data_IF_768478012587
#
_entry.id   IF_768478012587
#
_cell.length_a   1.000
_cell.length_b   1.000
_cell.length_c   1.000
_cell.angle_alpha   90.00
_cell.angle_beta   90.00
_cell.angle_gamma   90.00
#
_symmetry.space_group_name_H-M   'P 1'
#
loop_
_entity.id
_entity.type
_entity.pdbx_description
1 polymer ?
#
# COMPACT_ATOMS: atom_id res chain seq x y z
N UNK A 1 11.00 56.66 -59.98
CA UNK A 1 9.94 57.07 -58.91
C UNK A 1 8.70 55.96 -59.21
N UNK A 2 8.26 55.15 -57.91
CA UNK A 2 7.34 54.64 -57.60
C UNK A 2 7.27 53.12 -57.86
N UNK A 3 6.62 52.49 -57.47
CA UNK A 3 6.34 52.43 -55.71
C UNK A 3 7.05 51.22 -55.18
N UNK A 4 7.13 51.03 -53.55
CA UNK A 4 7.37 49.58 -53.40
C UNK A 4 6.16 48.78 -52.83
N UNK A 5 6.60 47.38 -53.02
CA UNK A 5 5.57 46.20 -52.72
C UNK A 5 6.25 45.54 -51.30
N UNK A 6 5.17 45.21 -50.86
CA UNK A 6 4.99 44.90 -49.39
C UNK A 6 4.93 43.16 -49.87
N UNK A 7 5.59 42.35 -49.39
CA UNK A 7 5.20 41.20 -48.81
C UNK A 7 5.48 40.85 -47.76
N UNK A 8 3.44 40.01 -47.42
CA UNK A 8 3.13 39.91 -46.44
C UNK A 8 3.44 38.12 -46.18
N UNK A 9 4.91 38.06 -45.75
CA UNK A 9 4.92 35.82 -46.01
C UNK A 9 4.09 35.91 -44.39
N UNK A 10 2.65 35.04 -44.38
CA UNK A 10 1.91 34.21 -43.69
C UNK A 10 2.26 33.01 -43.40
N UNK A 11 3.37 33.07 -42.19
CA UNK A 11 3.72 31.70 -41.23
C UNK A 11 2.23 31.36 -41.16
N UNK A 12 1.85 30.27 -41.51
CA UNK A 12 0.41 29.26 -40.90
C UNK A 12 1.81 28.57 -39.65
N UNK A 13 1.07 28.99 -38.51
CA UNK A 13 1.76 27.92 -37.77
C UNK A 13 0.85 27.05 -36.99
N UNK A 14 1.05 25.95 -38.00
CA UNK A 14 0.30 24.54 -37.18
C UNK A 14 0.63 24.64 -35.97
N UNK A 15 -0.72 24.55 -35.35
CA UNK A 15 -1.09 24.17 -33.68
C UNK A 15 -0.57 22.68 -33.97
N UNK A 16 0.39 21.99 -33.51
CA UNK A 16 0.20 20.83 -32.74
C UNK A 16 -0.52 20.92 -31.77
N UNK A 17 -2.01 20.30 -31.80
CA UNK A 17 -2.34 20.08 -30.69
C UNK A 17 -1.55 19.01 -29.70
N UNK A 18 -1.38 19.45 -28.96
CA UNK A 18 -0.47 18.60 -28.17
C UNK A 18 -1.66 17.95 -26.65
N UNK A 19 -2.68 17.32 -27.83
CA UNK A 19 -3.38 16.51 -26.65
C UNK A 19 -2.55 15.74 -26.14
N UNK A 20 -2.38 16.50 -24.15
CA UNK A 20 -1.99 15.95 -23.47
C UNK A 20 -1.94 14.38 -23.35
N UNK A 21 -1.03 13.53 -23.72
CA UNK A 21 -1.54 12.14 -22.82
C UNK A 21 -1.21 12.34 -21.47
N UNK A 22 -2.57 12.42 -21.07
CA UNK A 22 -2.76 11.98 -19.85
C UNK A 22 -1.47 11.20 -19.21
N UNK A 23 -0.89 11.44 -18.15
CA UNK A 23 0.63 10.79 -17.35
C UNK A 23 -0.94 10.54 -17.01
N UNK A 24 -0.36 8.56 -16.73
CA UNK A 24 -1.13 8.02 -15.93
C UNK A 24 -0.82 8.24 -14.47
N UNK A 25 -1.61 8.75 -13.61
CA UNK A 25 -1.24 9.70 -12.39
C UNK A 25 -0.48 8.20 -11.42
N UNK A 26 0.42 8.71 -10.71
CA UNK A 26 0.94 7.69 -9.45
C UNK A 26 -0.52 6.67 -9.42
N UNK A 27 0.02 5.39 -8.99
CA UNK A 27 -1.01 4.81 -8.28
C UNK A 27 -1.21 5.13 -6.72
N UNK A 28 0.36 6.20 -6.33
CA UNK A 28 0.19 6.11 -4.90
C UNK A 28 -0.78 7.24 -4.59
N UNK A 29 -1.47 7.59 -3.43
CA UNK A 29 -2.01 8.86 -3.15
C UNK A 29 -0.93 9.13 -2.52
N UNK A 30 -0.95 11.09 -2.71
CA UNK A 30 -0.17 11.86 -2.09
C UNK A 30 0.51 11.55 -0.79
N UNK A 31 1.85 11.62 -0.81
CA UNK A 31 2.78 11.31 0.73
C UNK A 31 3.48 12.45 0.69
N UNK A 32 4.50 12.66 1.57
CA UNK A 32 5.63 12.52 1.83
C UNK A 32 5.51 14.22 2.84
N UNK A 33 6.47 14.84 3.31
CA UNK A 33 6.40 16.08 4.40
C UNK A 33 5.68 17.08 3.68
N UNK A 34 6.16 17.58 2.60
CA UNK A 34 5.10 18.50 1.45
C UNK A 34 3.01 18.19 1.73
N UNK A 35 3.27 17.04 1.79
CA UNK A 35 1.52 16.74 2.12
C UNK A 35 1.43 17.02 3.31
N UNK A 36 1.98 17.20 4.62
CA UNK A 36 2.40 17.31 5.81
C UNK A 36 2.39 15.96 6.63
N UNK A 37 2.65 14.84 6.25
CA UNK A 37 3.28 13.91 6.77
C UNK A 37 4.26 13.88 7.88
N UNK A 38 3.97 13.22 9.32
CA UNK A 38 5.25 12.93 10.41
C UNK A 38 5.98 11.72 9.41
N UNK A 39 7.20 11.52 9.81
CA UNK A 39 8.64 10.73 9.10
C UNK A 39 8.45 10.15 10.79
N UNK A 40 8.67 8.38 10.54
CA UNK A 40 9.13 7.74 11.38
C UNK A 40 11.12 8.16 11.53
N UNK A 41 11.92 7.51 12.71
CA UNK A 41 12.90 8.05 12.99
C UNK A 41 13.75 6.55 11.99
N UNK A 42 15.10 7.33 11.21
CA UNK A 42 16.12 6.71 10.81
C UNK A 42 16.85 5.61 12.29
N UNK A 43 15.54 4.23 12.05
CA UNK A 43 16.66 3.18 12.75
C UNK A 43 15.80 1.65 12.13
N UNK A 44 16.26 0.72 12.41
CA UNK A 44 15.98 -0.39 12.04
C UNK A 44 14.92 -1.07 11.88
N UNK A 45 14.22 -1.46 13.72
CA UNK A 45 13.34 -1.94 14.12
C UNK A 45 12.14 -0.51 14.29
N UNK A 46 12.52 0.36 14.26
CA UNK A 46 11.88 1.69 14.59
C UNK A 46 10.34 1.70 14.04
N UNK A 47 9.67 2.17 14.88
CA UNK A 47 7.52 2.91 14.94
C UNK A 47 7.78 4.28 15.12
N UNK A 48 6.40 4.66 15.23
CA UNK A 48 6.08 5.80 15.14
C UNK A 48 5.65 6.12 16.57
N UNK A 49 5.40 6.86 17.33
CA UNK A 49 4.84 6.92 18.25
C UNK A 49 3.19 6.33 18.50
N UNK A 50 2.27 6.38 19.47
CA UNK A 50 1.31 5.88 19.31
C UNK A 50 0.25 6.96 18.93
N UNK A 51 -0.54 6.29 17.55
CA UNK A 51 -1.42 7.45 16.59
C UNK A 51 -2.58 7.67 17.19
N UNK A 52 -3.30 8.43 18.07
CA UNK A 52 -4.43 8.65 18.17
C UNK A 52 -5.83 8.92 17.42
N UNK A 53 -6.45 7.56 17.02
CA UNK A 53 -6.98 8.22 15.64
C UNK A 53 -8.23 8.90 15.71
N UNK A 54 -8.17 10.37 15.15
CA UNK A 54 -9.64 11.11 15.35
C UNK A 54 -10.68 10.51 14.90
N UNK A 55 -10.89 9.26 13.93
CA UNK A 55 -11.37 8.33 13.88
C UNK A 55 -11.29 7.02 14.14
N UNK A 56 -12.19 6.27 15.29
CA UNK A 56 -11.86 5.04 15.23
C UNK A 56 -12.20 4.12 14.21
N UNK A 57 -10.97 3.17 14.29
CA UNK A 57 -11.50 2.40 13.48
C UNK A 57 -11.81 0.81 13.25
N UNK A 58 -12.86 0.58 12.64
CA UNK A 58 -13.75 -0.87 13.33
C UNK A 58 -12.53 -2.19 12.07
N UNK A 59 -12.32 -3.17 12.39
CA UNK A 59 -11.82 -4.08 11.65
C UNK A 59 -11.88 -5.07 12.53
N UNK A 60 -12.80 -6.09 11.47
CA UNK A 60 -13.05 -7.26 12.20
C UNK A 60 -14.25 -7.41 12.99
N UNK A 61 -15.18 -6.51 13.51
CA UNK A 61 -15.77 -6.20 14.67
C UNK A 61 -15.46 -5.63 16.08
N UNK A 62 -13.77 -5.14 16.18
CA UNK A 62 -13.37 -4.90 17.15
C UNK A 62 -12.83 -3.15 16.35
N UNK A 63 -13.39 -2.72 17.56
CA UNK A 63 -13.22 -1.23 16.98
C UNK A 63 -11.90 -0.16 17.69
N UNK A 64 -11.10 -0.03 17.09
CA UNK A 64 -9.55 0.80 17.45
C UNK A 64 -9.41 2.04 17.32
N UNK A 65 -9.02 2.67 18.69
CA UNK A 65 -8.78 3.84 18.75
C UNK A 65 -6.88 4.53 18.41
N UNK A 66 -6.31 3.58 18.57
CA UNK A 66 -4.71 4.10 18.37
C UNK A 66 -4.14 3.14 17.64
N UNK A 67 -3.32 2.96 16.48
CA UNK A 67 -2.41 2.73 15.65
C UNK A 67 -0.81 3.24 15.96
N UNK A 68 -0.38 1.87 15.08
CA UNK A 68 1.14 2.24 15.08
C UNK A 68 2.09 2.08 13.59
N UNK A 69 2.61 2.74 13.17
CA UNK A 69 3.16 2.57 12.23
C UNK A 69 4.43 2.03 11.82
N UNK A 70 5.07 1.01 11.80
CA UNK A 70 6.56 0.48 12.22
C UNK A 70 7.17 0.44 10.49
N UNK A 71 8.70 0.82 10.79
CA UNK A 71 9.58 0.85 10.23
C UNK A 71 9.40 -0.86 8.56
N UNK A 72 9.23 -1.63 9.64
CA UNK A 72 9.19 -3.47 8.90
C UNK A 72 7.82 -3.59 7.61
N UNK A 73 6.50 -2.57 7.74
CA UNK A 73 5.34 -2.24 6.70
C UNK A 73 4.19 -2.68 7.73
N UNK A 74 4.27 -2.71 8.62
CA UNK A 74 2.70 -2.94 9.70
C UNK A 74 2.15 -1.47 10.40
N UNK A 75 0.92 -1.55 9.85
CA UNK A 75 0.47 -0.95 10.81
C UNK A 75 -0.47 -1.93 11.67
N UNK A 76 0.00 -1.54 13.30
CA UNK A 76 -0.66 -2.19 14.12
C UNK A 76 -1.66 -1.42 14.82
N UNK A 77 -2.58 -2.00 15.30
CA UNK A 77 -3.59 -1.27 16.48
C UNK A 77 -2.98 -2.02 17.76
N UNK A 78 -3.52 -0.73 19.07
CA UNK A 78 -3.12 -0.80 20.65
C UNK A 78 -1.64 -1.16 20.83
N UNK A 79 -0.78 -2.13 20.33
CA UNK A 79 0.55 -2.23 20.70
C UNK A 79 1.10 -1.75 19.44
N UNK A 80 2.72 -1.53 19.71
CA UNK A 80 4.04 -1.29 18.58
C UNK A 80 4.20 -2.56 18.27
N UNK A 81 4.34 -2.99 17.09
CA UNK A 81 5.05 -4.89 16.52
C UNK A 81 6.22 -4.06 15.92
N UNK A 82 7.16 -4.58 16.14
CA UNK A 82 8.95 -4.42 16.36
C UNK A 82 9.34 -6.07 15.50
N UNK A 83 8.70 -7.28 15.32
CA UNK A 83 9.33 -8.11 14.30
C UNK A 83 9.47 -7.73 13.22
N UNK A 84 10.83 -8.24 13.02
CA UNK A 84 11.22 -7.90 11.73
C UNK A 84 10.69 -9.11 10.42
N UNK A 85 11.27 -10.47 11.37
CA UNK A 85 11.25 -11.83 10.05
C UNK A 85 9.28 -12.08 10.30
N UNK A 86 8.66 -12.07 9.14
CA UNK A 86 7.11 -12.18 9.09
C UNK A 86 6.90 -13.82 9.40
N UNK A 87 6.03 -13.68 10.48
CA UNK A 87 5.56 -14.82 10.75
C UNK A 87 4.27 -15.49 9.57
N UNK A 88 3.68 -16.49 9.56
CA UNK A 88 2.15 -16.70 8.59
C UNK A 88 1.27 -16.45 9.67
N UNK A 89 0.37 -16.09 8.73
CA UNK A 89 -1.01 -16.06 9.73
C UNK A 89 -1.91 -17.39 9.55
N UNK A 90 -2.84 -17.20 10.35
CA UNK A 90 -3.28 -16.35 11.20
C UNK A 90 -1.49 -16.52 12.23
N UNK A 91 -1.27 -14.98 13.21
CA UNK A 91 -0.87 -14.93 14.44
C UNK A 91 -1.04 -15.55 15.48
N UNK A 92 0.12 -15.98 15.86
CA UNK A 92 -0.25 -16.77 17.60
C UNK A 92 -0.61 -15.95 18.74
N UNK A 93 0.26 -15.15 18.49
CA UNK A 93 -0.11 -13.96 19.65
C UNK A 93 -0.97 -13.34 19.41
N UNK A 94 -2.02 -13.26 18.40
CA UNK A 94 -3.57 -12.74 18.18
C UNK A 94 -3.28 -11.56 18.06
N UNK A 95 -2.06 -10.85 17.55
CA UNK A 95 -1.49 -9.27 17.02
C UNK A 95 -2.82 -8.86 16.09
N UNK A 96 -3.44 -7.92 16.37
CA UNK A 96 -4.22 -7.07 15.23
C UNK A 96 -3.60 -6.01 14.34
N UNK A 97 -3.31 -6.31 12.97
CA UNK A 97 -2.75 -5.38 11.83
C UNK A 97 -2.99 -5.51 10.58
N UNK A 98 -2.51 -4.74 9.52
CA UNK A 98 -2.60 -4.54 8.06
C UNK A 98 -1.50 -4.27 7.87
N UNK A 99 -0.94 -5.51 7.13
CA UNK A 99 0.78 -4.97 5.80
C UNK A 99 0.39 -5.07 4.80
N UNK A 100 1.35 -3.95 4.00
CA UNK A 100 0.80 -3.59 2.65
C UNK A 100 2.33 -4.72 2.43
N UNK A 101 3.00 -4.45 3.05
CA UNK A 101 4.70 -5.52 2.81
C UNK A 101 5.59 -5.72 4.14
N UNK A 102 5.32 -6.69 4.91
CA UNK A 102 5.94 -7.06 6.03
C UNK A 102 7.52 -7.70 6.02
N UNK A 103 8.47 -6.88 6.02
CA UNK A 103 9.88 -7.56 5.72
C UNK A 103 11.04 -6.83 6.94
N UNK A 104 11.98 -7.46 6.98
CA UNK A 104 13.15 -6.39 7.76
C UNK A 104 13.56 -5.09 7.23
N UNK A 105 12.88 -4.12 7.19
CA UNK A 105 13.37 -2.97 6.18
C UNK A 105 14.19 -2.18 7.30
N UNK A 106 15.46 -1.79 6.74
CA UNK A 106 16.34 -1.13 7.26
C UNK A 106 16.08 0.50 6.94
N UNK A 107 15.80 1.33 7.10
CA UNK A 107 15.60 2.65 6.65
C UNK A 107 16.77 3.72 7.04
N UNK A 108 17.66 2.84 7.86
CA UNK A 108 18.72 3.72 8.17
C UNK A 108 19.67 3.65 7.02
N UNK A 109 19.94 2.45 5.90
CA UNK A 109 20.29 2.29 4.80
C UNK A 109 19.88 2.94 3.77
N UNK A 110 18.55 2.92 3.31
CA UNK A 110 18.24 4.09 2.79
C UNK A 110 16.15 4.17 2.62
N UNK A 111 15.75 4.80 2.38
CA UNK A 111 13.97 5.44 1.92
C UNK A 111 13.52 5.85 3.09
N UNK A 112 12.31 6.26 3.65
CA UNK A 112 11.78 7.26 4.38
C UNK A 112 10.31 6.54 4.59
N UNK A 113 9.83 6.16 5.91
CA UNK A 113 8.54 6.29 6.22
C UNK A 113 7.55 7.63 6.77
N UNK A 114 6.63 7.67 5.95
CA UNK A 114 5.49 8.48 5.98
C UNK A 114 4.45 8.27 6.51
N UNK A 115 3.48 9.11 6.99
CA UNK A 115 2.27 8.88 7.60
C UNK A 115 1.23 9.89 7.93
N UNK A 116 0.23 10.50 7.50
CA UNK A 116 -0.75 11.62 8.27
C UNK A 116 -2.16 10.69 8.21
N UNK A 117 -2.88 11.12 9.59
CA UNK A 117 -4.23 10.63 9.15
C UNK A 117 -4.96 11.76 8.57
N UNK A 118 -5.82 12.03 7.94
CA UNK A 118 -6.30 13.52 7.00
C UNK A 118 -7.95 13.25 6.85
N UNK A 119 -8.45 14.15 6.83
CA UNK A 119 -9.62 14.62 6.60
C UNK A 119 -9.61 15.62 5.32
N UNK A 120 -8.52 15.46 4.44
CA UNK A 120 -8.39 16.84 3.52
C UNK A 120 -9.83 16.20 2.33
N UNK A 121 -10.59 16.96 1.73
CA UNK A 121 -11.52 17.35 0.51
C UNK A 121 -10.91 16.04 -0.40
N UNK A 122 -9.97 16.86 -1.02
CA UNK A 122 -9.34 16.61 -1.97
C UNK A 122 -8.92 14.87 -2.10
N UNK A 123 -8.04 14.36 -1.67
CA UNK A 123 -7.81 12.75 -1.31
C UNK A 123 -8.98 12.31 -0.32
N UNK A 124 -9.93 12.72 -0.13
CA UNK A 124 -10.56 12.18 0.48
C UNK A 124 -11.66 11.96 -0.79
N UNK A 125 -12.36 12.67 -1.63
CA UNK A 125 -12.77 12.54 -2.84
C UNK A 125 -12.26 11.62 -4.08
N UNK A 126 -10.89 11.37 -4.14
CA UNK A 126 -10.29 10.71 -5.05
C UNK A 126 -10.31 9.18 -4.60
N UNK A 127 -10.20 8.81 -3.36
CA UNK A 127 -10.53 7.45 -2.36
C UNK A 127 -11.84 7.16 -2.58
N UNK A 128 -13.18 8.29 -2.25
CA UNK A 128 -14.43 7.69 -2.84
C UNK A 128 -14.67 7.22 -3.55
N UNK A 129 -14.25 8.28 -4.79
CA UNK A 129 -14.35 7.73 -6.22
C UNK A 129 -13.75 6.39 -6.52
N UNK A 130 -12.15 6.20 -6.13
CA UNK A 130 -11.65 4.76 -6.31
C UNK A 130 -12.54 3.44 -5.79
N UNK A 131 -12.86 3.69 -3.99
CA UNK A 131 -13.92 2.65 -3.79
C UNK A 131 -15.01 2.65 -4.60
N UNK A 132 -15.77 3.33 -4.43
CA UNK A 132 -17.05 3.71 -5.09
C UNK A 132 -16.96 2.60 -7.03
N UNK A 133 -16.13 2.66 -7.45
CA UNK A 133 -15.43 2.54 -8.39
C UNK A 133 -15.18 0.80 -8.17
N UNK A 134 -15.06 0.57 -7.21
CA UNK A 134 -14.65 -1.16 -7.48
C UNK A 134 -15.73 -1.79 -6.30
N UNK A 135 -16.45 -0.98 -5.34
CA UNK A 135 -17.64 -1.43 -5.48
C UNK A 135 -18.93 -0.68 -5.17
N UNK A 136 -19.54 -0.79 -6.16
CA UNK A 136 -20.47 -0.02 -7.24
C UNK A 136 -21.58 -0.06 -6.05
N UNK A 137 -22.23 -1.02 -5.27
CA UNK A 137 -22.88 -2.01 -4.77
C UNK A 137 -23.23 -1.57 -3.06
N UNK A 138 -22.24 -0.99 -2.97
CA UNK A 138 -21.77 -0.35 -1.55
C UNK A 138 -21.44 1.53 -2.02
N UNK A 139 -22.82 2.32 -1.99
CA UNK A 139 -22.18 3.53 -1.44
C UNK A 139 -20.99 4.10 -0.57
N UNK A 140 -20.08 4.70 -1.05
CA UNK A 140 -19.10 4.90 -0.27
C UNK A 140 -18.68 6.74 -0.27
N UNK A 141 -18.58 7.05 0.91
CA UNK A 141 -17.72 8.30 1.04
C UNK A 141 -16.79 8.97 2.03
N UNK A 142 -15.75 8.83 1.80
CA UNK A 142 -14.40 8.86 2.79
C UNK A 142 -15.09 9.95 3.93
N UNK A 143 -15.02 9.99 4.98
CA UNK A 143 -14.84 10.97 5.83
C UNK A 143 -14.09 11.38 6.86
N UNK A 144 -12.44 10.15 6.36
CA UNK A 144 -11.26 10.23 6.99
C UNK A 144 -10.59 8.99 6.41
N UNK A 145 -9.15 9.00 6.51
CA UNK A 145 -8.15 8.12 6.12
C UNK A 145 -6.97 8.66 7.18
N UNK A 146 -6.18 7.03 7.14
CA UNK A 146 -4.78 7.03 7.34
C UNK A 146 -3.93 6.57 6.42
N UNK A 147 -3.08 7.43 5.78
CA UNK A 147 -2.00 6.90 5.05
C UNK A 147 -0.46 6.76 5.43
N UNK A 148 -0.06 5.60 4.98
CA UNK A 148 1.19 5.33 5.39
C UNK A 148 1.95 4.89 4.58
N UNK A 149 2.90 5.37 4.22
CA UNK A 149 3.90 5.19 2.86
C UNK A 149 5.51 4.50 3.13
N UNK A 150 6.02 3.34 2.85
CA UNK A 150 7.26 3.06 2.94
C UNK A 150 7.56 3.35 1.66
N UNK A 151 8.67 4.50 1.56
CA UNK A 151 9.22 5.19 0.20
C UNK A 151 10.98 4.96 -0.14
N UNK A 152 11.26 3.80 -0.59
CA UNK A 152 12.34 3.62 -1.31
C UNK A 152 13.07 2.61 -0.38
N UNK A 153 12.65 2.32 0.61
CA UNK A 153 13.44 1.42 1.78
C UNK A 153 14.25 0.40 1.45
N UNK A 154 15.20 0.30 2.19
CA UNK A 154 16.17 -0.70 2.06
C UNK A 154 15.87 -1.59 2.83
N UNK A 155 16.21 -2.91 2.58
CA UNK A 155 16.42 -4.09 4.15
C UNK A 155 17.88 -4.51 4.59
N UNK A 156 17.68 -4.83 5.41
CA UNK A 156 18.32 -5.36 6.41
C UNK A 156 19.89 -5.66 6.26
N UNK A 157 21.06 -5.15 6.18
CA UNK A 157 22.36 -5.95 5.55
C UNK A 157 22.73 -5.75 4.00
N UNK A 158 21.54 -4.69 3.58
CA UNK A 158 21.63 -4.78 2.53
C UNK A 158 23.00 -3.54 1.26
N UNK A 159 23.56 -4.36 0.61
CA UNK A 159 24.99 -4.16 0.26
C UNK A 159 24.79 -3.03 -1.26
N UNK A 160 23.34 -3.01 -1.45
CA UNK A 160 23.00 -2.69 -2.67
C UNK A 160 22.18 -1.54 -2.58
N UNK A 161 22.20 -0.65 -3.98
CA UNK A 161 20.78 0.73 -3.88
C UNK A 161 19.56 0.46 -4.03
N UNK A 162 18.78 -1.17 -3.60
CA UNK A 162 17.36 -1.62 -4.18
C UNK A 162 16.77 -0.76 -2.94
N UNK A 163 15.50 -0.20 -3.52
CA UNK A 163 14.65 0.09 -2.66
C UNK A 163 12.89 -0.38 -3.07
N UNK A 164 12.76 -0.25 -1.84
CA UNK A 164 11.09 -0.75 -1.86
C UNK A 164 10.04 0.11 -1.58
N UNK A 165 8.62 0.82 -2.75
CA UNK A 165 7.87 1.97 -2.45
C UNK A 165 6.42 1.11 -1.96
N UNK A 166 5.86 1.15 -1.12
CA UNK A 166 4.41 0.72 -0.90
C UNK A 166 3.46 1.24 0.21
N UNK A 167 2.09 1.60 -0.08
CA UNK A 167 1.38 2.28 0.75
C UNK A 167 0.63 1.41 1.05
N UNK A 168 -0.04 1.56 2.42
CA UNK A 168 -1.48 1.54 3.11
C UNK A 168 -2.12 2.61 3.59
N UNK A 169 -3.12 2.20 2.78
CA UNK A 169 -4.89 3.61 3.38
C UNK A 169 -5.64 2.41 4.28
N UNK A 170 -5.89 3.13 5.69
CA UNK A 170 -7.17 2.94 6.77
C UNK A 170 -7.73 3.67 6.18
N UNK A 171 -9.20 3.30 5.69
CA UNK A 171 -10.47 5.03 5.41
C UNK A 171 -11.80 4.24 5.46
N UNK A 172 -12.71 5.10 5.69
CA UNK A 172 -14.26 4.57 6.28
C UNK A 172 -14.82 5.99 5.73
N UNK A 173 -16.23 5.46 5.88
CA UNK A 173 -17.62 6.51 5.83
C UNK A 173 -17.91 6.97 7.62
N UNK A 174 -17.36 6.02 8.45
CA UNK A 174 -18.22 5.94 9.55
C UNK A 174 -18.84 4.75 9.76
N UNK A 175 -19.19 3.67 8.71
CA UNK A 175 -19.94 2.74 8.99
C UNK A 175 -19.50 1.69 7.89
N UNK A 176 -18.57 1.65 6.75
CA UNK A 176 -18.20 0.91 6.35
C UNK A 176 -16.19 1.76 6.31
N UNK A 177 -15.47 0.15 6.06
CA UNK A 177 -14.60 0.24 6.40
C UNK A 177 -13.35 -0.33 5.72
N UNK A 178 -12.14 0.16 5.00
CA UNK A 178 -11.98 0.09 3.71
C UNK A 178 -9.94 -0.12 4.32
N UNK A 179 -9.83 -0.98 3.78
CA UNK A 179 -7.63 -1.22 3.57
C UNK A 179 -7.44 -0.72 1.76
N UNK A 180 -6.62 -0.55 1.70
CA UNK A 180 -5.82 -0.21 0.44
C UNK A 180 -4.64 -0.07 0.48
N UNK A 181 -4.06 -1.23 -0.11
CA UNK A 181 -2.75 -1.07 -0.89
C UNK A 181 -2.04 -0.83 -2.01
N UNK A 182 -1.13 0.08 -1.97
CA UNK A 182 -0.43 0.58 -3.24
C UNK A 182 0.78 -0.11 -3.13
N UNK A 183 1.54 -0.81 -4.47
CA UNK A 183 2.43 -0.82 -4.66
C UNK A 183 3.35 -0.28 -6.15
N UNK A 184 4.33 0.64 -6.14
CA UNK A 184 4.86 1.44 -6.07
C UNK A 184 6.30 1.01 -7.20
N UNK A 185 7.30 0.50 -6.27
CA UNK A 185 8.32 -0.56 -7.12
C UNK A 185 8.99 -1.25 -6.07
N UNK A 186 8.61 -2.37 -6.29
CA UNK A 186 9.36 -3.44 -5.17
C UNK A 186 10.23 -4.43 -6.36
N UNK A 187 11.88 -4.46 -5.50
CA UNK A 187 13.14 -4.55 -5.69
C UNK A 187 13.81 -5.76 -5.04
N UNK A 188 13.09 -5.71 -3.57
CA UNK A 188 14.02 -7.00 -2.88
C UNK A 188 12.69 -7.61 -2.06
N UNK A 189 12.77 -9.11 -1.83
CA UNK A 189 11.50 -9.69 -0.36
C UNK A 189 12.18 -10.01 1.22
N UNK A 190 13.33 -10.20 0.88
CA UNK A 190 14.24 -10.74 2.08
C UNK A 190 15.18 -9.54 2.80
N UNK A 191 15.31 -9.11 3.96
CA UNK A 191 16.05 -9.12 4.75
C UNK A 191 17.34 -10.12 5.44
N UNK A 192 18.96 -9.65 5.82
CA UNK A 192 19.91 -10.57 5.65
C UNK A 192 19.46 -11.23 7.13
N UNK A 193 18.68 -10.87 7.80
CA UNK A 193 18.78 -11.39 9.24
C UNK A 193 17.78 -12.65 9.12
N UNK A 194 16.49 -12.48 7.72
CA UNK A 194 15.74 -13.64 7.70
C UNK A 194 16.02 -14.33 6.63
N UNK A 195 17.70 -14.66 6.63
CA UNK A 195 17.91 -15.46 5.63
C UNK A 195 18.30 -14.90 4.25
N UNK A 196 17.95 -13.62 4.03
CA UNK A 196 18.18 -13.08 2.46
C UNK A 196 19.22 -12.86 2.00
N UNK A 197 19.57 -13.27 1.20
CA UNK A 197 21.01 -12.36 -0.09
C UNK A 197 21.59 -11.19 0.37
N UNK A 198 22.33 -10.37 0.99
CA UNK A 198 22.49 -8.78 1.48
C UNK A 198 22.79 -8.48 -0.40
N UNK A 199 23.48 -8.71 -1.62
CA UNK A 199 23.07 -7.99 -2.38
C UNK A 199 22.21 -7.69 -3.86
N UNK A 200 21.15 -8.71 -3.52
CA UNK A 200 19.97 -8.77 -3.91
C UNK A 200 19.06 -8.94 -3.49
N UNK A 201 18.57 -9.06 -2.22
CA UNK A 201 17.69 -9.29 -1.34
C UNK A 201 16.69 -10.01 -1.45
N UNK A 202 17.07 -10.89 -2.22
CA UNK A 202 16.49 -12.21 -2.29
C UNK A 202 16.76 -13.57 -1.46
N UNK A 203 15.53 -14.44 -1.37
CA UNK A 203 15.54 -16.13 -0.41
C UNK A 203 14.71 -15.83 0.59
N UNK A 204 15.25 -16.72 1.41
CA UNK A 204 15.33 -16.33 2.92
C UNK A 204 13.76 -17.00 3.30
N UNK A 205 13.11 -15.78 4.44
CA UNK A 205 12.17 -15.91 4.61
C UNK A 205 11.01 -14.49 3.58
N UNK A 206 10.86 -15.07 2.90
CA UNK A 206 10.23 -13.14 2.06
C UNK A 206 9.32 -12.90 2.71
N UNK A 207 9.09 -11.54 2.59
CA UNK A 207 7.87 -10.44 3.20
C UNK A 207 6.65 -11.00 2.97
N UNK A 208 5.79 -10.29 4.23
CA UNK A 208 3.94 -10.93 3.78
C UNK A 208 3.20 -9.86 3.63
N UNK A 209 2.39 -9.93 2.85
CA UNK A 209 1.24 -8.53 2.25
C UNK A 209 0.04 -9.47 3.10
N UNK A 210 -0.72 -8.71 3.75
CA UNK A 210 -1.94 -8.56 4.00
C UNK A 210 -2.88 -8.30 5.41
N UNK A 211 -3.16 -8.94 6.35
CA UNK A 211 -3.77 -8.53 7.29
C UNK A 211 -4.29 -10.05 8.52
N UNK A 212 -3.82 -9.65 9.66
CA UNK A 212 -4.46 -10.27 10.66
C UNK A 212 -5.17 -9.54 11.67
N UNK A 213 -6.73 -9.90 11.74
CA UNK A 213 -7.38 -9.59 13.10
C UNK A 213 -7.28 -10.02 14.53
N UNK A 214 -6.30 -10.59 14.52
CA UNK A 214 -6.05 -11.02 15.72
C UNK A 214 -7.43 -11.82 16.79
N UNK A 215 -8.07 -13.01 16.08
CA UNK A 215 -9.24 -13.59 16.42
C UNK A 215 -9.50 -15.19 15.73
N UNK A 216 -7.99 -14.96 15.50
CA UNK A 216 -7.59 -16.76 14.44
C UNK A 216 -8.23 -17.48 13.43
N UNK A 217 -9.19 -16.22 12.62
CA UNK A 217 -10.59 -16.51 11.80
C UNK A 217 -10.67 -15.50 10.68
N UNK A 218 -10.46 -14.59 10.91
CA UNK A 218 -9.91 -13.36 10.08
C UNK A 218 -8.77 -12.72 9.58
N UNK A 219 -8.19 -13.65 8.97
CA UNK A 219 -6.52 -13.29 8.22
C UNK A 219 -6.61 -13.47 6.73
N UNK A 220 -6.02 -12.42 6.02
CA UNK A 220 -5.86 -12.85 4.76
C UNK A 220 -4.15 -12.98 4.10
N UNK A 221 -3.86 -13.81 3.25
CA UNK A 221 -1.98 -13.64 2.49
C UNK A 221 -2.80 -13.21 0.99
N UNK A 222 -2.64 -11.81 0.88
CA UNK A 222 -2.03 -12.03 -0.94
C UNK A 222 -1.28 -12.73 -1.20
N UNK A 223 -1.91 -13.34 -2.36
CA UNK A 223 -1.37 -14.04 -3.47
C UNK A 223 0.32 -14.26 -3.83
N UNK A 224 1.12 -14.90 -3.24
CA UNK A 224 2.53 -14.77 -3.60
C UNK A 224 3.20 -14.77 -2.13
N UNK A 225 2.92 -14.25 -0.81
CA UNK A 225 3.27 -13.52 0.38
C UNK A 225 3.75 -14.99 0.63
N UNK A 226 5.28 -14.82 1.39
CA UNK A 226 5.80 -15.30 2.02
C UNK A 226 6.20 -16.35 1.44
N UNK A 227 6.62 -16.03 -0.05
CA UNK A 227 6.94 -16.60 -0.99
C UNK A 227 8.01 -15.82 -2.00
N UNK A 228 9.05 -15.95 -2.84
CA UNK A 228 9.43 -15.46 -3.77
C UNK A 228 8.77 -14.83 -4.86
N UNK A 229 7.58 -15.41 -4.72
CA UNK A 229 6.65 -14.98 -6.09
C UNK A 229 6.68 -13.49 -5.52
N UNK A 230 6.09 -13.18 -4.39
CA UNK A 230 5.39 -11.81 -3.42
C UNK A 230 6.42 -10.73 -4.48
N UNK A 231 7.65 -10.54 -5.41
CA UNK A 231 8.05 -9.93 -5.62
C UNK A 231 7.47 -9.32 -6.86
N UNK A 232 6.37 -9.91 -7.51
CA UNK A 232 5.36 -9.78 -8.49
C UNK A 232 4.01 -8.69 -8.15
N UNK A 233 4.31 -8.57 -6.77
CA UNK A 233 3.31 -7.97 -6.00
C UNK A 233 2.64 -6.36 -6.60
N UNK A 234 3.14 -6.07 -8.27
CA UNK A 234 3.19 -4.67 -8.50
C UNK A 234 2.36 -5.24 -9.74
N UNK A 235 2.21 -6.45 -10.09
CA UNK A 235 1.87 -6.69 -11.16
C UNK A 235 0.02 -7.09 -10.65
N UNK A 236 -0.38 -7.91 -9.92
CA UNK A 236 -1.49 -8.44 -8.89
C UNK A 236 -2.39 -7.16 -8.72
N UNK A 237 -3.63 -7.92 -7.96
CA UNK A 237 -4.83 -6.94 -8.14
C UNK A 237 -5.85 -8.30 -7.64
N UNK A 238 -7.23 -8.10 -6.31
CA UNK A 238 -8.15 -7.77 -6.72
C UNK A 238 -9.61 -7.07 -6.94
N UNK A 239 -8.75 -5.94 -7.44
CA UNK A 239 -9.59 -4.82 -7.93
C UNK A 239 -9.45 -4.38 -9.48
N UNK A 240 -9.07 -5.35 -9.86
CA UNK A 240 -8.21 -5.24 -11.86
C UNK A 240 -7.60 -4.46 -11.98
N UNK A 241 -7.02 -3.60 -10.55
CA UNK A 241 -5.63 -2.56 -10.99
C UNK A 241 -4.45 -2.82 -10.60
N UNK A 242 -3.32 -3.37 -11.69
CA UNK A 242 -1.88 -3.67 -11.11
C UNK A 242 -1.41 -2.93 -9.52
N UNK A 243 -0.92 -3.63 -9.06
CA UNK A 243 -0.63 -2.89 -7.56
C UNK A 243 -1.23 -2.44 -6.64
N UNK A 244 -2.24 -2.46 -7.01
CA UNK A 244 -3.65 -2.34 -5.98
C UNK A 244 -4.19 -3.55 -5.81
N UNK A 245 -4.47 -3.24 -4.22
CA UNK A 245 -5.20 -4.27 -3.11
C UNK A 245 -6.27 -3.44 -2.58
N UNK A 246 -7.44 -3.86 -2.39
CA UNK A 246 -8.83 -3.25 -1.10
C UNK A 246 -9.48 -4.18 -0.79
N UNK A 247 -10.19 -3.93 -0.10
CA UNK A 247 -10.53 -4.91 1.20
C UNK A 247 -10.98 -4.04 1.96
N UNK A 248 -12.62 -4.65 1.80
CA UNK A 248 -14.02 -4.28 3.10
C UNK A 248 -13.41 -4.83 4.26
N UNK A 249 -13.49 -4.94 5.64
CA UNK A 249 -13.19 -4.95 6.91
C UNK A 249 -14.18 -4.66 7.75
N UNK A 250 -15.45 -4.02 7.73
CA UNK A 250 -16.00 -3.83 8.97
C UNK A 250 -16.99 -4.96 9.09
N UNK A 251 -17.43 -6.25 8.00
CA UNK A 251 -18.12 -6.96 7.94
C UNK A 251 -17.22 -8.37 7.73
N UNK A 252 -16.93 -9.98 8.22
CA UNK A 252 -16.50 -10.59 7.28
C UNK A 252 -17.27 -11.34 6.28
N UNK A 253 -17.36 -10.67 4.89
CA UNK A 253 -17.60 -11.35 3.94
C UNK A 253 -16.07 -11.59 2.98
N UNK A 254 -16.18 -13.11 3.07
CA UNK A 254 -14.99 -13.30 1.93
C UNK A 254 -15.84 -12.90 0.55
N UNK A 255 -14.79 -12.06 0.09
CA UNK A 255 -14.85 -11.36 -1.17
C UNK A 255 -13.36 -11.76 -2.08
N UNK A 256 -13.48 -12.60 -2.69
CA UNK A 256 -12.40 -12.84 -3.64
C UNK A 256 -11.74 -14.33 -3.43
N UNK A 257 -11.60 -15.31 -2.95
CA UNK A 257 -11.43 -16.74 -3.37
C UNK A 257 -12.30 -17.13 -3.74
N UNK A 258 -12.52 -17.54 -4.88
CA UNK A 258 -13.04 -19.00 -5.24
C UNK A 258 -12.82 -20.23 -4.61
N UNK A 259 -13.39 -21.07 -3.56
CA UNK A 259 -13.01 -21.96 -3.27
C UNK A 259 -12.04 -22.69 -3.83
N UNK A 260 -11.23 -23.54 -3.68
CA UNK A 260 -10.60 -24.70 -4.85
C UNK A 260 -11.57 -25.63 -5.34
N UNK A 261 -12.56 -25.39 -6.73
CA UNK A 261 -13.09 -25.78 -7.72
C UNK A 261 -12.79 -27.19 -7.18
N UNK A 262 -13.37 -28.38 -6.77
CA UNK A 262 -13.33 -30.03 -6.82
C UNK A 262 -13.02 -30.38 -8.40
N UNK A 263 -11.64 -30.51 -8.63
CA UNK A 263 -11.39 -30.97 -10.13
C UNK A 263 -12.38 -32.32 -10.06
N UNK A 264 -13.49 -31.74 -11.08
CA UNK A 264 -14.44 -32.92 -11.68
C UNK A 264 -13.53 -33.51 -12.91
N UNK A 265 -13.08 -34.09 -13.06
CA UNK A 265 -12.13 -35.32 -13.52
C UNK A 265 -12.03 -36.96 -13.13
N UNK A 266 -13.51 -36.94 -12.31
CA UNK A 266 -14.00 -38.59 -13.02
C UNK A 266 -14.37 -38.07 -14.50
N UNK A 267 -13.72 -38.72 -15.40
CA UNK A 267 -14.48 -39.42 -16.09
C UNK A 267 -13.77 -40.19 -17.05
N UNK A 268 -12.46 -41.61 -16.84
CA UNK A 268 -12.87 -42.59 -17.93
C UNK A 268 -11.81 -43.51 -17.32
#
# INVERSE_FOLDING_TARGET
MLPSGVFFLLILGSMVDTKTLSEKGSLLYPYGPHQGDATNPKHDDGTSEAIILSVPFTFYGKTYKTAFVNNNGVISFNEPVRQYTPDPFPLADGSPFVTPYWADVDNVLGGDIFYRQTTDPALLKDISQDITQYFPQSPFTATWALVATWDHVAYYGSTSEKGNTFQAVLTTDSKMFYIIFNYGDIQWTTGAASDGDAETGLGGIPAHAGFNSGDDTNFYNIPGSQTDAIINITTTSNVKVPGRWVFRVDDFQVTGVDPPQPSNNCWL
#
